data_IF_271083534048
#
_entry.id   IF_271083534048
#
_cell.length_a   1.000
_cell.length_b   1.000
_cell.length_c   1.000
_cell.angle_alpha   90.00
_cell.angle_beta   90.00
_cell.angle_gamma   90.00
#
_symmetry.space_group_name_H-M   'P 1'
#
loop_
_entity.id
_entity.type
_entity.pdbx_description
1 polymer ?
#
# COMPACT_ATOMS: atom_id res chain seq x y z
N UNK A 1 -39.64 -10.96 -66.31
CA UNK A 1 -40.84 -11.56 -65.28
C UNK A 1 -39.87 -13.29 -64.82
N UNK A 2 -39.39 -13.33 -64.13
CA UNK A 2 -40.07 -13.57 -62.45
C UNK A 2 -38.35 -13.44 -61.64
N UNK A 3 -38.48 -12.25 -60.93
CA UNK A 3 -37.53 -12.03 -59.56
C UNK A 3 -37.77 -13.01 -58.68
N UNK A 4 -36.88 -13.70 -58.06
CA UNK A 4 -36.45 -14.14 -56.58
C UNK A 4 -37.43 -14.46 -55.35
N UNK A 5 -37.28 -15.45 -54.61
CA UNK A 5 -37.33 -15.10 -53.11
C UNK A 5 -36.48 -16.29 -52.49
N UNK A 6 -35.42 -16.51 -52.39
CA UNK A 6 -34.64 -16.61 -50.88
C UNK A 6 -34.31 -17.85 -49.95
N UNK A 7 -33.35 -18.68 -50.24
CA UNK A 7 -33.03 -19.15 -49.30
C UNK A 7 -32.43 -18.42 -47.94
N UNK A 8 -32.63 -18.75 -46.65
CA UNK A 8 -31.73 -19.03 -45.49
C UNK A 8 -32.92 -19.54 -44.16
N UNK A 9 -32.32 -20.15 -43.80
CA UNK A 9 -32.72 -21.05 -42.36
C UNK A 9 -32.14 -19.79 -41.42
N UNK A 10 -32.87 -19.19 -40.98
CA UNK A 10 -32.55 -18.09 -39.36
C UNK A 10 -32.22 -19.70 -38.52
N UNK A 11 -30.93 -19.64 -38.56
CA UNK A 11 -30.10 -20.48 -36.83
C UNK A 11 -29.92 -19.57 -36.41
N UNK A 12 -30.98 -19.24 -35.09
CA UNK A 12 -30.80 -18.51 -34.10
C UNK A 12 -29.58 -19.27 -33.06
N UNK A 13 -28.44 -19.22 -33.28
CA UNK A 13 -27.39 -18.77 -32.47
C UNK A 13 -27.47 -18.56 -31.08
N UNK A 14 -28.20 -19.01 -30.23
CA UNK A 14 -28.35 -18.97 -28.66
C UNK A 14 -27.13 -19.64 -28.60
N UNK A 15 -25.86 -18.84 -28.59
CA UNK A 15 -24.64 -18.85 -28.14
C UNK A 15 -24.98 -18.68 -26.18
N UNK A 16 -24.88 -19.35 -25.38
CA UNK A 16 -24.75 -19.29 -24.35
C UNK A 16 -23.84 -18.18 -24.03
N UNK A 17 -23.62 -17.49 -24.08
CA UNK A 17 -22.93 -16.09 -23.34
C UNK A 17 -22.45 -16.60 -22.09
N UNK A 18 -21.16 -17.49 -22.02
CA UNK A 18 -20.66 -18.42 -20.84
C UNK A 18 -20.34 -16.45 -19.88
N UNK A 19 -21.19 -16.25 -18.98
CA UNK A 19 -20.48 -15.51 -18.01
C UNK A 19 -19.71 -16.13 -17.02
N UNK A 20 -18.31 -16.37 -17.68
CA UNK A 20 -17.10 -16.29 -17.19
C UNK A 20 -17.78 -15.45 -15.50
N UNK A 21 -18.37 -15.80 -14.39
CA UNK A 21 -17.76 -15.27 -13.32
C UNK A 21 -16.25 -15.72 -12.70
N UNK A 22 -15.93 -14.26 -13.09
CA UNK A 22 -14.33 -14.06 -12.52
C UNK A 22 -14.59 -13.97 -11.22
N UNK A 23 -14.75 -15.05 -9.90
CA UNK A 23 -14.85 -15.59 -8.73
C UNK A 23 -13.46 -14.88 -8.62
N UNK A 24 -13.72 -13.57 -8.36
CA UNK A 24 -12.95 -12.59 -7.55
C UNK A 24 -12.23 -13.45 -6.12
N UNK A 25 -11.71 -14.24 -6.45
CA UNK A 25 -10.81 -14.63 -4.91
C UNK A 25 -9.95 -13.21 -4.59
N UNK A 26 -10.22 -12.53 -3.63
CA UNK A 26 -9.72 -11.63 -3.18
C UNK A 26 -8.21 -12.56 -2.67
N UNK A 27 -7.16 -12.74 -3.23
CA UNK A 27 -5.86 -13.37 -3.31
C UNK A 27 -5.39 -12.68 -1.74
N UNK A 28 -5.03 -13.61 -1.25
CA UNK A 28 -4.67 -12.69 0.02
C UNK A 28 -2.71 -12.36 -0.59
N UNK A 29 -2.70 -11.28 -0.69
CA UNK A 29 -1.26 -11.01 -1.08
C UNK A 29 -0.75 -10.42 0.03
N UNK A 30 0.52 -11.28 0.42
CA UNK A 30 1.40 -11.26 1.49
C UNK A 30 1.53 -10.04 1.68
N UNK A 31 2.04 -9.58 2.93
CA UNK A 31 3.20 -8.73 3.24
C UNK A 31 4.38 -8.88 2.61
N UNK A 32 4.94 -7.78 2.00
CA UNK A 32 6.31 -7.98 1.35
C UNK A 32 7.61 -7.78 2.30
N UNK A 33 7.06 -6.55 3.35
CA UNK A 33 8.38 -6.60 4.36
C UNK A 33 7.80 -5.88 5.43
N UNK A 34 8.36 -6.11 6.63
CA UNK A 34 8.02 -4.91 7.82
C UNK A 34 9.41 -4.56 8.88
N UNK A 35 9.29 -3.55 9.09
CA UNK A 35 10.11 -2.93 9.74
C UNK A 35 9.97 -1.77 10.67
N UNK A 36 10.79 -1.60 12.16
CA UNK A 36 10.41 -0.87 12.83
C UNK A 36 11.24 0.15 13.37
N UNK A 37 12.28 0.87 14.39
CA UNK A 37 12.76 1.75 14.50
C UNK A 37 14.24 1.35 14.14
N UNK A 38 14.54 1.31 12.76
CA UNK A 38 16.27 1.10 12.12
C UNK A 38 16.53 2.38 11.92
N UNK A 39 18.00 1.94 11.65
CA UNK A 39 18.52 2.78 10.48
C UNK A 39 18.40 3.30 9.54
N UNK A 40 19.01 4.62 8.83
CA UNK A 40 18.14 5.40 8.23
C UNK A 40 18.55 4.64 6.49
N UNK A 41 19.55 3.66 6.92
CA UNK A 41 20.63 2.89 5.73
C UNK A 41 20.10 1.71 5.25
N UNK A 42 19.69 0.99 7.05
CA UNK A 42 18.72 -0.22 6.15
C UNK A 42 17.29 0.11 6.10
N UNK A 43 16.72 0.87 6.35
CA UNK A 43 15.43 1.75 5.92
C UNK A 43 15.21 1.99 4.43
N UNK A 44 16.66 2.68 3.76
CA UNK A 44 16.63 2.91 2.63
C UNK A 44 16.89 1.68 1.36
N UNK A 45 17.44 0.54 1.91
CA UNK A 45 17.74 -1.22 1.51
C UNK A 45 16.48 -1.14 0.99
N UNK A 46 15.56 -1.41 2.42
CA UNK A 46 14.66 -2.03 2.08
C UNK A 46 13.40 -1.41 1.03
N UNK A 47 13.30 -0.10 1.25
CA UNK A 47 12.66 0.15 0.60
C UNK A 47 13.02 0.43 -1.40
N UNK A 48 14.41 0.30 -1.13
CA UNK A 48 15.07 0.24 -2.38
C UNK A 48 14.42 -1.81 -2.81
N UNK A 49 14.56 -2.10 -2.09
CA UNK A 49 14.20 -4.12 -2.69
C UNK A 49 12.24 -3.49 -2.93
N UNK A 50 11.77 -2.68 -2.33
CA UNK A 50 10.30 -2.70 -2.25
C UNK A 50 9.70 -1.66 -3.71
N UNK A 51 11.05 -0.86 -4.09
CA UNK A 51 10.96 -0.47 -5.35
C UNK A 51 11.02 -1.40 -6.52
N UNK A 52 12.37 -2.09 -6.55
CA UNK A 52 12.36 -3.03 -7.65
C UNK A 52 11.50 -4.01 -7.67
N UNK A 53 10.22 -4.25 -6.69
CA UNK A 53 9.45 -5.00 -7.26
C UNK A 53 8.57 -4.36 -7.72
N UNK A 54 8.43 -3.33 -7.49
CA UNK A 54 7.20 -2.21 -7.77
C UNK A 54 7.14 -1.86 -9.47
N UNK A 55 8.57 -2.55 -9.86
CA UNK A 55 9.15 -1.57 -11.05
C UNK A 55 8.90 -2.55 -11.94
N UNK A 56 9.10 -4.17 -11.40
CA UNK A 56 8.93 -5.67 -11.94
C UNK A 56 7.35 -5.47 -12.30
N UNK A 57 6.28 -4.98 -11.58
CA UNK A 57 5.03 -5.32 -11.31
C UNK A 57 4.40 -3.59 -11.74
N UNK A 58 4.12 -3.25 -12.59
CA UNK A 58 4.15 -1.34 -13.26
C UNK A 58 2.45 -1.64 -12.81
N UNK A 59 2.01 -2.42 -12.62
CA UNK A 59 -0.14 -2.22 -12.69
C UNK A 59 -0.18 -2.37 -11.23
N UNK A 60 0.70 -3.03 -9.79
CA UNK A 60 0.47 -3.15 -8.68
C UNK A 60 0.46 -2.04 -8.24
N UNK A 61 -0.01 -1.55 -6.86
CA UNK A 61 -0.04 -0.39 -5.90
C UNK A 61 1.12 -1.10 -4.88
N UNK A 62 1.76 -0.13 -4.91
CA UNK A 62 3.17 -0.38 -3.74
C UNK A 62 1.80 0.16 -2.02
N UNK A 63 1.57 -0.48 -1.33
CA UNK A 63 1.09 0.30 -0.21
C UNK A 63 2.12 0.06 1.32
N UNK A 64 2.12 1.45 1.83
CA UNK A 64 3.02 1.38 3.35
C UNK A 64 2.01 1.90 4.41
N UNK A 65 1.79 0.83 4.97
CA UNK A 65 1.11 1.30 6.36
C UNK A 65 1.98 1.12 7.24
N UNK A 66 1.95 2.24 8.15
CA UNK A 66 2.66 2.54 9.25
C UNK A 66 1.88 2.98 10.41
N UNK A 67 2.50 2.67 11.65
CA UNK A 67 1.98 2.66 12.54
C UNK A 67 2.43 3.86 14.00
N UNK A 68 2.32 4.56 14.86
CA UNK A 68 2.65 5.21 15.73
C UNK A 68 3.31 3.77 16.75
N UNK A 69 4.50 4.40 17.59
CA UNK A 69 4.06 4.18 18.61
C UNK A 69 3.61 4.45 19.88
N UNK A 70 3.36 3.77 21.55
CA UNK A 70 3.51 4.48 22.22
C UNK A 70 4.43 5.85 23.04
N UNK A 71 5.57 5.55 22.10
CA UNK A 71 6.75 6.30 23.12
C UNK A 71 7.70 6.34 21.70
N UNK A 72 8.42 7.26 21.86
CA UNK A 72 9.45 8.11 20.97
C UNK A 72 10.67 8.25 21.59
N UNK A 73 11.52 7.31 21.66
CA UNK A 73 12.95 7.79 22.35
C UNK A 73 12.68 8.21 23.75
N UNK A 74 11.75 7.28 24.80
CA UNK A 74 11.33 7.24 25.99
C UNK A 74 10.54 8.05 26.37
N UNK A 75 9.78 8.69 25.54
CA UNK A 75 8.49 9.71 25.75
C UNK A 75 6.70 9.53 25.22
N UNK A 76 5.84 10.06 25.32
CA UNK A 76 5.03 10.15 25.21
C UNK A 76 5.51 10.64 23.77
N UNK A 77 4.38 10.18 22.28
CA UNK A 77 4.58 10.67 21.02
C UNK A 77 4.16 11.99 21.41
N UNK A 78 4.01 12.69 20.29
CA UNK A 78 3.15 14.03 19.93
C UNK A 78 2.38 13.78 18.81
N UNK A 79 1.06 14.79 18.78
CA UNK A 79 -0.21 14.44 17.38
C UNK A 79 1.07 14.57 16.32
N UNK A 80 0.51 13.70 15.33
CA UNK A 80 1.25 14.04 14.20
C UNK A 80 2.82 13.24 14.20
N UNK A 81 3.46 12.83 14.93
CA UNK A 81 4.16 12.57 15.02
C UNK A 81 5.04 10.84 14.19
N UNK A 82 4.04 10.12 14.27
CA UNK A 82 3.97 9.18 13.39
C UNK A 82 3.75 9.49 11.86
N UNK A 83 3.02 10.68 11.54
CA UNK A 83 2.93 11.16 10.23
C UNK A 83 3.98 11.76 10.10
N UNK A 84 4.71 12.50 10.83
CA UNK A 84 5.78 13.18 10.04
C UNK A 84 6.93 12.50 10.25
N UNK A 85 7.23 11.47 10.53
CA UNK A 85 8.10 9.90 10.96
C UNK A 85 7.79 9.19 8.88
N UNK A 86 6.86 8.75 8.96
CA UNK A 86 6.51 8.25 7.71
C UNK A 86 6.23 9.36 6.56
N UNK A 87 6.37 10.59 6.51
CA UNK A 87 6.54 11.54 5.47
C UNK A 87 7.58 11.70 4.66
N UNK A 88 8.68 10.84 5.24
CA UNK A 88 10.22 10.30 4.43
C UNK A 88 9.92 9.21 3.35
N UNK A 89 9.35 8.19 3.48
CA UNK A 89 9.15 7.08 2.67
C UNK A 89 8.54 7.05 1.38
N UNK A 90 7.42 7.99 1.27
CA UNK A 90 6.86 7.65 -0.14
C UNK A 90 7.86 8.85 -1.22
N UNK A 91 8.29 9.91 -0.26
CA UNK A 91 8.65 11.05 -1.41
C UNK A 91 10.41 10.51 -1.79
N UNK A 92 11.06 9.18 -0.71
CA UNK A 92 12.36 8.49 -1.27
C UNK A 92 11.70 7.76 -2.69
N UNK A 93 10.73 6.70 -2.54
CA UNK A 93 10.56 6.52 -4.02
C UNK A 93 9.92 6.40 -4.72
N UNK A 94 9.05 7.87 -4.69
CA UNK A 94 9.22 8.74 -5.98
C UNK A 94 10.24 9.35 -6.30
N UNK A 95 11.12 9.87 -5.51
CA UNK A 95 11.96 11.19 -6.03
C UNK A 95 13.30 10.29 -6.47
N UNK A 96 13.94 9.37 -5.79
CA UNK A 96 15.41 8.56 -5.81
C UNK A 96 15.04 7.31 -6.70
N UNK A 97 14.08 6.53 -7.08
CA UNK A 97 13.45 5.14 -7.36
C UNK A 97 12.67 5.21 -8.67
N UNK A 98 12.17 6.56 -8.90
CA UNK A 98 11.58 6.72 -10.06
C UNK A 98 10.17 6.37 -9.78
N UNK A 99 9.13 5.83 -8.51
CA UNK A 99 8.13 5.14 -8.63
C UNK A 99 7.03 6.28 -8.79
N UNK A 100 6.28 6.02 -9.74
CA UNK A 100 4.85 6.79 -9.56
C UNK A 100 4.04 6.98 -8.93
N UNK A 101 3.56 8.05 -8.13
CA UNK A 101 3.15 8.55 -7.48
C UNK A 101 1.86 8.10 -7.26
N UNK A 102 0.96 7.84 -8.52
CA UNK A 102 -0.19 6.81 -8.68
C UNK A 102 0.05 5.64 -8.12
N UNK A 103 1.35 5.14 -8.39
CA UNK A 103 1.57 3.41 -7.59
C UNK A 103 1.75 3.47 -6.20
N UNK A 104 2.24 4.53 -6.04
CA UNK A 104 2.51 4.26 -4.08
C UNK A 104 1.10 5.13 -3.13
N UNK A 105 0.39 4.18 -1.95
CA UNK A 105 -0.45 4.67 -1.48
C UNK A 105 0.14 4.74 0.33
N UNK A 106 -0.24 5.44 1.09
CA UNK A 106 0.36 5.57 2.30
C UNK A 106 -0.92 5.54 3.10
N UNK A 107 -1.06 4.43 4.45
CA UNK A 107 -2.07 4.72 5.25
C UNK A 107 -1.71 4.65 6.59
N UNK A 108 -2.38 5.88 7.25
CA UNK A 108 -2.03 5.43 9.04
C UNK A 108 -3.10 4.47 9.42
N UNK A 109 -2.63 3.57 9.61
CA UNK A 109 -3.15 2.52 10.88
C UNK A 109 -3.69 2.87 12.10
N UNK A 110 -2.87 3.93 13.14
CA UNK A 110 -2.92 4.21 14.28
C UNK A 110 -1.86 3.99 15.07
N UNK A 111 -2.10 3.48 16.54
CA UNK A 111 -1.08 3.24 17.29
C UNK A 111 -0.60 2.06 17.66
N UNK A 112 0.43 1.27 17.47
CA UNK A 112 0.87 0.45 18.06
C UNK A 112 1.73 0.66 19.11
N UNK A 113 2.32 -0.72 19.58
CA UNK A 113 3.40 -0.47 20.99
C UNK A 113 4.11 -0.06 20.33
N UNK A 114 5.12 -0.29 18.97
CA UNK A 114 5.91 0.54 18.69
C UNK A 114 5.53 0.95 17.50
N UNK A 115 6.69 1.86 16.54
CA UNK A 115 6.87 2.69 15.60
C UNK A 115 7.03 1.40 14.73
N UNK A 116 6.26 1.14 13.63
CA UNK A 116 6.17 0.14 12.29
C UNK A 116 6.43 0.83 11.31
N UNK A 117 6.29 -0.17 9.94
CA UNK A 117 6.21 0.40 8.49
C UNK A 117 6.06 -0.87 7.93
N UNK A 118 5.29 -1.13 7.46
CA UNK A 118 4.79 -2.42 6.80
C UNK A 118 4.96 -2.11 5.12
N UNK A 119 5.43 -2.59 4.14
CA UNK A 119 5.25 -2.54 2.91
C UNK A 119 4.37 -3.96 2.48
N UNK A 120 3.76 -3.51 1.28
CA UNK A 120 2.74 -4.72 0.98
C UNK A 120 2.87 -4.33 -1.03
N UNK A 121 2.55 -5.20 -1.76
CA UNK A 121 2.73 -5.44 -2.95
C UNK A 121 1.24 -5.24 -3.28
N UNK A 122 0.15 -5.05 -4.37
CA UNK A 122 -1.36 -5.05 -4.45
C UNK A 122 -1.26 -5.04 -6.06
N UNK A 123 -1.02 -5.99 -6.09
CA UNK A 123 -1.66 -6.58 -7.36
C UNK A 123 -3.16 -5.64 -8.09
N UNK A 124 -3.62 -5.62 -9.31
CA UNK A 124 -4.76 -5.43 -10.01
C UNK A 124 -6.10 -5.69 -9.47
N UNK A 125 -6.90 -5.89 -9.15
CA UNK A 125 -8.13 -6.18 -8.56
C UNK A 125 -8.17 -6.92 -7.42
N UNK A 126 -6.53 -6.75 -6.28
CA UNK A 126 -6.60 -7.34 -4.93
C UNK A 126 -7.39 -6.22 -3.99
N UNK A 127 -8.09 -7.19 -3.14
CA UNK A 127 -8.13 -5.89 -1.88
C UNK A 127 -6.97 -5.49 -1.43
N UNK A 128 -7.18 -3.92 -0.94
CA UNK A 128 -6.47 -3.27 -0.01
C UNK A 128 -6.43 -3.64 1.17
N UNK A 129 -4.61 -3.45 1.85
CA UNK A 129 -4.94 -3.83 3.18
C UNK A 129 -5.02 -2.70 4.13
N UNK A 130 -5.78 -2.78 5.16
CA UNK A 130 -6.08 -1.62 5.89
C UNK A 130 -5.31 -1.99 7.12
N UNK A 131 -3.82 -2.86 7.64
CA UNK A 131 -3.52 -3.01 8.45
C UNK A 131 -3.99 -3.93 10.11
N UNK A 132 -3.13 -4.31 10.95
CA UNK A 132 -3.30 -5.25 11.67
C UNK A 132 -4.05 -4.56 12.92
N UNK A 133 -5.31 -5.04 13.23
CA UNK A 133 -6.05 -4.29 14.19
C UNK A 133 -5.51 -4.90 15.30
N UNK A 134 -5.23 -6.37 15.62
CA UNK A 134 -4.74 -6.85 16.77
C UNK A 134 -3.68 -6.12 17.22
N UNK A 135 -2.62 -5.64 16.37
CA UNK A 135 -1.16 -4.65 16.89
C UNK A 135 -1.82 -3.35 17.19
N UNK A 136 -3.42 -3.00 17.28
CA UNK A 136 -3.42 -1.57 17.65
C UNK A 136 -3.73 -0.96 19.45
N UNK A 137 -3.21 -0.06 19.44
CA UNK A 137 -3.70 0.30 21.03
C UNK A 137 -4.89 1.31 21.28
N UNK A 138 -6.12 0.91 21.77
CA UNK A 138 -6.96 1.05 22.10
C UNK A 138 -6.88 2.67 22.86
N UNK A 139 -5.36 3.00 23.48
CA UNK A 139 -5.43 3.96 24.43
C UNK A 139 -4.56 4.78 24.38
N UNK A 140 -3.97 6.21 23.67
CA UNK A 140 -2.36 6.66 23.58
C UNK A 140 -2.62 7.73 23.97
N UNK A 141 -1.60 7.83 25.01
CA UNK A 141 -1.98 9.95 25.34
C UNK A 141 -0.53 10.36 24.85
N UNK A 142 -0.91 11.43 25.02
CA UNK A 142 0.46 12.84 23.71
C UNK A 142 0.81 13.61 25.13
N UNK A 143 1.95 13.34 24.54
CA UNK A 143 2.70 14.83 25.25
C UNK A 143 2.26 16.34 24.58
N UNK A 144 2.33 17.25 24.96
CA UNK A 144 2.12 18.76 24.34
C UNK A 144 3.38 18.79 23.01
N UNK A 145 2.96 20.19 22.23
CA UNK A 145 3.30 20.33 21.50
C UNK A 145 3.48 19.91 19.83
N UNK A 146 4.02 20.14 19.05
CA UNK A 146 4.01 19.85 17.84
C UNK A 146 5.56 19.13 17.11
N UNK A 147 5.69 17.71 16.25
CA UNK A 147 6.41 17.39 15.61
C UNK A 147 7.58 18.33 15.03
N UNK A 148 8.65 18.15 14.90
CA UNK A 148 9.84 18.92 14.55
C UNK A 148 10.11 17.75 13.48
N UNK A 149 9.34 18.16 11.74
CA UNK A 149 9.47 17.26 11.01
C UNK A 149 11.11 17.07 10.67
N UNK A 150 12.05 17.97 10.72
CA UNK A 150 13.70 17.73 10.89
C UNK A 150 13.94 16.65 11.83
N UNK A 151 13.58 16.03 12.94
CA UNK A 151 13.78 14.93 13.87
C UNK A 151 13.47 13.48 13.46
N UNK A 152 12.72 13.53 12.13
CA UNK A 152 12.63 12.29 11.66
C UNK A 152 13.34 12.57 10.23
N UNK A 153 13.62 13.27 9.55
CA UNK A 153 15.07 13.12 8.45
C UNK A 153 16.13 12.18 8.26
N UNK A 154 15.97 10.89 7.67
CA UNK A 154 17.55 10.70 7.53
C UNK A 154 18.03 11.48 6.82
N UNK A 155 19.71 11.60 7.77
CA UNK A 155 20.46 12.29 7.26
C UNK A 155 21.05 11.76 6.02
N UNK A 156 21.31 11.55 4.99
CA UNK A 156 22.64 11.04 3.51
C UNK A 156 23.16 11.82 3.21
#
# INVERSE_FOLDING_TARGET
MSRLIKVSILVLLLSPMLFVRASGQAGIFDKFDEFGDIKCEDEYARLDNFAIQLQQEPKAKGVIIFYGGKTFRGRLPKRGEAEARAARLKPYLLRRRGIPASQIVVINAGYAEEWSAQLWIVPPGASMPTGDSASLVKKIRFRKGKPNPRDFRCRV
#
